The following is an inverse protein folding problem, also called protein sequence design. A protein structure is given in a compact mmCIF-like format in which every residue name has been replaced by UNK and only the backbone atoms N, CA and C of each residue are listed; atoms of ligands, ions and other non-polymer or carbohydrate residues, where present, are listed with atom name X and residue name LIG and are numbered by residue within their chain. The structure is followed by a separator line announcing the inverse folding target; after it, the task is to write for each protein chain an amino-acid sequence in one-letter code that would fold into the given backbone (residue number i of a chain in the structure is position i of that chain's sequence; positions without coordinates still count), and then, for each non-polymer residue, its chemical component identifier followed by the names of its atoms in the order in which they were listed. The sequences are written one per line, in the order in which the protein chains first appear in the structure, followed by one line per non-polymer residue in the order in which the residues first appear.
data_IF_587006062149
#
_entry.id   IF_587006062149
#
_cell.length_a   1.000
_cell.length_b   1.000
_cell.length_c   1.000
_cell.angle_alpha   90.00
_cell.angle_beta   90.00
_cell.angle_gamma   90.00
#
_symmetry.space_group_name_H-M   'P 1'
#
loop_
_entity.id
_entity.type
_entity.pdbx_description
1 polymer ?
#
# COMPACT_ATOMS: atom_id res chain seq x y z
N UNK A 1 15.88 -15.38 4.89
CA UNK A 1 14.93 -14.90 6.26
C UNK A 1 16.03 -13.86 7.06
N UNK A 2 15.70 -13.46 7.38
CA UNK A 2 16.14 -12.70 9.08
C UNK A 2 15.38 -13.09 10.39
N UNK A 3 16.16 -13.67 11.29
CA UNK A 3 15.05 -13.95 12.62
C UNK A 3 15.24 -12.61 12.87
N UNK A 4 14.16 -12.10 13.38
CA UNK A 4 14.10 -10.91 13.96
C UNK A 4 12.88 -11.25 15.77
N UNK A 5 12.90 -10.80 16.30
CA UNK A 5 12.30 -11.05 18.14
C UNK A 5 11.67 -10.07 18.22
N UNK A 6 10.27 -9.81 18.01
CA UNK A 6 9.22 -9.10 18.87
C UNK A 6 8.35 -9.67 19.16
N UNK A 7 7.89 -8.55 20.29
CA UNK A 7 6.84 -8.72 21.23
C UNK A 7 5.55 -8.16 20.10
N UNK A 8 4.68 -8.93 20.08
CA UNK A 8 3.29 -8.56 19.66
C UNK A 8 2.23 -8.99 20.50
N UNK A 9 1.24 -8.22 20.33
CA UNK A 9 -0.07 -8.33 21.16
C UNK A 9 -0.66 -9.67 20.76
N UNK A 10 -0.79 -10.77 21.80
CA UNK A 10 -1.64 -12.17 21.14
C UNK A 10 -2.72 -12.50 20.89
N UNK A 11 -3.56 -11.15 21.50
CA UNK A 11 -5.07 -11.35 21.38
C UNK A 11 -4.79 -11.08 19.56
N UNK A 12 -4.42 -9.80 19.61
CA UNK A 12 -4.29 -9.36 18.38
C UNK A 12 -3.78 -10.10 16.94
N UNK A 13 -2.78 -11.22 17.35
CA UNK A 13 -2.19 -11.86 16.33
C UNK A 13 -2.88 -13.28 16.52
N UNK A 14 -4.10 -13.36 17.36
CA UNK A 14 -4.77 -14.70 17.52
C UNK A 14 -6.02 -14.16 16.20
N UNK A 15 -6.54 -13.00 16.38
CA UNK A 15 -7.51 -12.17 15.75
C UNK A 15 -7.05 -12.28 14.31
N UNK A 16 -5.58 -11.88 13.66
CA UNK A 16 -5.37 -11.75 12.57
C UNK A 16 -5.02 -13.05 11.92
N UNK A 17 -4.77 -14.32 12.76
CA UNK A 17 -4.10 -15.81 12.19
C UNK A 17 -6.20 -16.00 12.12
N UNK A 18 -6.69 -15.93 12.94
CA UNK A 18 -8.75 -16.17 12.29
C UNK A 18 -8.77 -15.37 11.26
N UNK A 19 -8.68 -14.63 10.63
CA UNK A 19 -8.71 -13.50 9.45
C UNK A 19 -8.26 -14.10 8.82
N UNK A 20 -6.98 -14.50 8.37
CA UNK A 20 -6.33 -14.73 7.19
C UNK A 20 -6.29 -16.39 7.11
N UNK A 21 -6.58 -17.02 8.15
CA UNK A 21 -6.92 -18.43 7.64
C UNK A 21 -5.45 -19.06 8.18
N UNK A 22 -4.58 -18.71 8.94
CA UNK A 22 -2.87 -18.74 9.59
C UNK A 22 -3.32 -19.45 10.23
N UNK A 23 -1.86 -20.69 10.81
CA UNK A 23 -2.14 -21.34 11.90
C UNK A 23 -0.86 -21.39 12.42
N UNK A 24 0.27 -20.61 12.30
CA UNK A 24 1.53 -19.69 12.88
C UNK A 24 1.91 -18.78 12.87
N UNK A 25 2.25 -17.96 13.89
CA UNK A 25 2.49 -16.74 14.19
C UNK A 25 3.43 -15.85 12.85
N UNK A 26 4.29 -16.91 12.69
CA UNK A 26 5.01 -16.27 11.50
C UNK A 26 4.07 -16.31 10.45
N UNK A 27 3.36 -17.36 10.01
CA UNK A 27 2.59 -17.31 8.65
C UNK A 27 1.80 -16.03 8.54
N UNK A 28 0.96 -15.72 10.13
CA UNK A 28 -0.10 -14.27 10.29
C UNK A 28 1.04 -13.25 9.79
N UNK A 29 2.26 -13.32 10.33
CA UNK A 29 2.88 -11.83 10.07
C UNK A 29 2.99 -11.51 8.69
N UNK A 30 4.25 -12.70 8.31
CA UNK A 30 4.26 -12.70 7.01
C UNK A 30 3.12 -12.12 5.98
N UNK A 31 2.12 -13.18 6.31
CA UNK A 31 0.84 -12.31 5.30
C UNK A 31 0.23 -11.07 5.71
N UNK A 32 -0.03 -10.92 6.81
CA UNK A 32 -0.14 -9.37 7.29
C UNK A 32 0.43 -8.42 5.99
N UNK A 33 1.84 -8.35 6.59
CA UNK A 33 3.03 -7.81 5.86
C UNK A 33 2.63 -7.89 4.44
N UNK A 34 2.43 -8.75 3.92
CA UNK A 34 2.22 -9.39 2.32
C UNK A 34 1.18 -8.17 2.18
N UNK A 35 0.21 -7.97 2.90
CA UNK A 35 -1.28 -7.33 2.43
C UNK A 35 -1.07 -5.43 2.52
N UNK A 36 -0.16 -5.71 3.33
CA UNK A 36 0.16 -3.91 3.87
C UNK A 36 0.82 -3.66 2.30
N UNK A 37 1.98 -4.42 2.08
CA UNK A 37 2.45 -3.89 0.95
C UNK A 37 1.60 -4.17 -0.58
N UNK A 38 0.62 -4.19 -0.34
CA UNK A 38 -0.54 -5.00 -1.51
C UNK A 38 -1.01 -3.86 -1.66
N UNK A 39 -1.61 -3.81 -0.33
CA UNK A 39 -2.48 -2.37 -0.45
C UNK A 39 -1.79 -1.26 -1.05
N UNK A 40 -0.67 -1.04 -0.09
CA UNK A 40 0.10 0.62 -0.75
C UNK A 40 0.55 0.08 -2.35
N UNK A 41 0.94 -0.70 -3.08
CA UNK A 41 1.15 -0.94 -4.26
C UNK A 41 -0.52 -0.53 -5.13
N UNK A 42 -1.64 -1.20 -4.42
CA UNK A 42 -2.64 -0.73 -5.27
C UNK A 42 -2.88 0.68 -4.87
N UNK A 43 -3.34 1.40 -4.05
CA UNK A 43 -2.92 2.74 -3.75
C UNK A 43 -2.42 3.53 -4.75
N UNK A 44 -1.26 3.56 -5.19
CA UNK A 44 -0.33 3.71 -5.92
C UNK A 44 -0.86 3.80 -7.18
N UNK A 45 -1.16 3.10 -7.39
CA UNK A 45 -2.09 1.97 -9.12
C UNK A 45 -2.84 3.06 -9.69
N UNK A 46 -4.05 3.07 -8.24
CA UNK A 46 -4.81 3.99 -8.49
C UNK A 46 -4.48 5.53 -8.45
N UNK A 47 -4.46 6.38 -8.25
CA UNK A 47 -3.32 7.40 -7.81
C UNK A 47 -2.88 8.12 -8.95
N UNK A 48 -1.93 6.55 -10.15
CA UNK A 48 -1.53 6.64 -10.90
C UNK A 48 -2.41 6.84 -12.19
N UNK A 49 -3.39 6.19 -11.77
CA UNK A 49 -4.70 5.89 -13.14
C UNK A 49 -5.37 7.07 -13.05
N UNK A 50 -6.08 8.10 -11.64
CA UNK A 50 -6.04 9.46 -11.49
C UNK A 50 -6.10 10.11 -12.25
N UNK A 51 -4.00 10.71 -12.06
CA UNK A 51 -3.57 11.56 -12.59
C UNK A 51 -3.63 11.28 -14.56
N UNK A 52 -3.25 9.68 -15.03
CA UNK A 52 -3.75 9.50 -16.31
C UNK A 52 -4.74 10.56 -16.89
N UNK A 53 -6.07 9.95 -16.14
CA UNK A 53 -7.60 10.18 -16.66
C UNK A 53 -7.78 12.01 -16.42
N UNK A 54 -7.16 12.83 -15.34
CA UNK A 54 -6.54 14.54 -15.16
C UNK A 54 -5.79 14.70 -16.53
N UNK A 55 -4.75 13.96 -16.82
CA UNK A 55 -4.12 14.55 -18.11
C UNK A 55 -4.41 14.20 -18.95
N UNK A 56 -5.53 12.96 -19.79
CA UNK A 56 -5.84 13.22 -20.90
C UNK A 56 -7.36 13.63 -21.01
N UNK A 57 -7.70 14.07 -19.64
CA UNK A 57 -9.23 15.15 -20.02
C UNK A 57 -8.34 16.41 -19.98
N UNK A 58 -7.28 17.13 -20.31
CA UNK A 58 -6.53 18.30 -20.39
C UNK A 58 -6.76 19.04 -18.74
N UNK A 59 -6.67 18.70 -17.98
CA UNK A 59 -6.04 19.02 -16.51
C UNK A 59 -5.21 19.66 -16.41
N UNK A 60 -4.21 19.82 -17.04
CA UNK A 60 -3.54 20.02 -16.66
C UNK A 60 -2.92 21.44 -18.10
N UNK A 61 -2.91 22.59 -17.40
CA UNK A 61 -2.33 23.31 -18.28
C UNK A 61 -0.69 23.83 -18.60
N UNK A 62 -0.10 22.80 -19.27
CA UNK A 62 1.51 22.56 -19.55
C UNK A 62 1.31 24.19 -20.48
N UNK A 63 1.13 24.38 -21.23
CA UNK A 63 0.65 25.58 -22.06
C UNK A 63 0.70 26.99 -21.61
N UNK A 64 0.81 27.13 -19.70
CA UNK A 64 1.07 28.09 -18.88
C UNK A 64 1.79 28.02 -17.83
N UNK A 65 3.44 26.53 -18.08
CA UNK A 65 4.42 26.40 -17.31
C UNK A 65 5.21 27.48 -18.00
N UNK A 66 5.36 28.29 -19.22
CA UNK A 66 6.20 28.70 -19.46
C UNK A 66 6.03 30.47 -19.09
N UNK A 67 4.80 30.65 -18.40
CA UNK A 67 4.57 31.76 -17.95
C UNK A 67 4.74 32.19 -16.44
N UNK A 68 5.10 31.06 -15.53
CA UNK A 68 5.74 31.33 -14.37
C UNK A 68 7.26 31.43 -14.28
N UNK A 69 7.97 31.32 -15.41
CA UNK A 69 9.47 31.53 -15.15
C UNK A 69 10.13 33.69 -15.28
N UNK A 70 8.58 33.77 -15.42
CA UNK A 70 9.20 35.46 -15.56
C UNK A 70 8.88 36.03 -14.38
#
# INVERSE_FOLDING_TARGET
MAATHLHLDEDLLAEAAGALGTTTERETVTDALRQVVKASRERRRRALADLQEIAASGGFHLDRLDELDR
#
